data_IF_774202856041
#
_entry.id   IF_774202856041
#
_cell.length_a   1.000
_cell.length_b   1.000
_cell.length_c   1.000
_cell.angle_alpha   90.00
_cell.angle_beta   90.00
_cell.angle_gamma   90.00
#
_symmetry.space_group_name_H-M   'P 1'
#
loop_
_entity.id
_entity.type
_entity.pdbx_description
1 polymer ?
#
# COMPACT_ATOMS: atom_id res chain seq x y z
N UNK A 1 12.65 24.63 -19.69
CA UNK A 1 13.03 24.70 -18.25
C UNK A 1 11.46 24.43 -17.28
N UNK A 2 10.97 23.70 -16.82
CA UNK A 2 9.82 23.20 -16.58
C UNK A 2 10.05 22.13 -15.60
N UNK A 3 11.00 21.83 -14.96
CA UNK A 3 11.62 20.20 -14.74
C UNK A 3 12.53 20.87 -13.89
N UNK A 4 11.83 20.81 -12.70
CA UNK A 4 12.91 21.21 -11.42
C UNK A 4 11.86 21.63 -9.96
N UNK A 5 10.94 20.85 -9.49
CA UNK A 5 11.25 20.53 -8.15
C UNK A 5 9.83 19.64 -7.74
N UNK A 6 10.75 18.67 -7.22
CA UNK A 6 9.76 16.99 -6.65
C UNK A 6 9.11 17.70 -5.23
N UNK A 7 7.94 18.63 -5.19
CA UNK A 7 7.47 19.23 -4.46
C UNK A 7 6.94 18.42 -3.84
N UNK A 8 7.09 16.99 -2.89
CA UNK A 8 6.15 16.35 -1.85
C UNK A 8 5.07 17.27 -1.69
N UNK A 9 3.70 16.12 -1.78
CA UNK A 9 2.68 17.38 -0.63
C UNK A 9 2.58 17.53 0.45
N UNK A 10 3.52 17.77 1.22
CA UNK A 10 4.14 18.37 2.56
C UNK A 10 4.91 19.53 1.91
N UNK A 11 5.33 19.46 0.75
CA UNK A 11 5.47 20.89 0.34
C UNK A 11 4.63 21.90 0.17
N UNK A 12 3.85 21.59 -0.53
CA UNK A 12 2.33 22.96 -0.61
C UNK A 12 2.15 23.07 1.05
N UNK A 13 2.65 22.56 1.98
CA UNK A 13 2.27 22.64 3.61
C UNK A 13 3.46 23.94 3.76
N UNK A 14 3.23 24.91 4.17
CA UNK A 14 3.61 26.03 4.71
C UNK A 14 5.09 25.18 5.73
N UNK A 15 6.09 25.78 5.71
CA UNK A 15 7.04 25.42 6.42
C UNK A 15 6.86 25.22 7.71
N UNK A 16 6.64 25.67 8.75
CA UNK A 16 6.35 26.32 9.56
C UNK A 16 5.26 24.99 10.45
N UNK A 17 4.31 24.50 9.36
CA UNK A 17 3.53 23.38 9.83
C UNK A 17 3.85 21.96 9.06
N UNK A 18 5.00 21.72 8.26
CA UNK A 18 5.67 20.65 7.83
C UNK A 18 6.17 19.45 9.31
N UNK A 19 6.53 19.73 9.80
CA UNK A 19 6.90 18.92 11.06
C UNK A 19 5.83 18.74 11.95
N UNK A 20 4.97 19.10 11.97
CA UNK A 20 3.55 19.11 12.87
C UNK A 20 2.56 18.03 12.28
N UNK A 21 2.57 18.27 10.54
CA UNK A 21 1.88 17.17 10.04
C UNK A 21 2.56 15.81 9.86
N UNK A 22 4.00 16.10 9.65
CA UNK A 22 4.87 14.96 10.03
C UNK A 22 4.38 13.91 11.00
N UNK A 23 4.60 14.69 11.66
CA UNK A 23 4.37 14.30 13.71
C UNK A 23 2.89 13.96 14.06
N UNK A 24 2.15 14.33 13.36
CA UNK A 24 0.85 14.06 13.21
C UNK A 24 0.40 12.47 12.66
N UNK A 25 1.06 12.68 11.38
CA UNK A 25 0.88 11.27 10.83
C UNK A 25 1.02 9.82 11.31
N UNK A 26 2.64 10.05 11.76
CA UNK A 26 3.56 9.49 13.08
C UNK A 26 2.92 8.70 13.93
N UNK A 27 2.53 9.63 14.79
CA UNK A 27 1.26 9.88 15.82
C UNK A 27 0.06 9.01 15.87
N UNK A 28 -0.34 9.32 14.60
CA UNK A 28 -1.91 8.84 14.03
C UNK A 28 -1.87 7.40 13.98
N UNK A 29 -0.62 7.14 13.37
CA UNK A 29 -0.50 5.68 12.61
C UNK A 29 -0.20 5.06 13.96
N UNK A 30 0.63 5.03 14.80
CA UNK A 30 0.62 4.43 16.12
C UNK A 30 -0.50 4.35 17.07
N UNK A 31 -1.25 5.45 17.33
CA UNK A 31 -2.50 5.54 17.59
C UNK A 31 -3.25 4.79 17.33
N UNK A 32 -3.77 4.44 15.72
CA UNK A 32 -4.50 3.83 15.48
C UNK A 32 -4.17 2.30 14.93
N UNK A 33 -2.94 2.23 15.34
CA UNK A 33 -2.59 0.82 15.53
C UNK A 33 -2.30 0.15 16.85
N UNK A 34 -2.59 0.59 17.52
CA UNK A 34 -2.27 0.42 19.28
C UNK A 34 -3.75 0.25 19.64
N UNK A 35 -4.64 1.54 18.90
CA UNK A 35 -6.04 1.18 19.50
C UNK A 35 -6.93 -0.14 18.37
N UNK A 36 -6.64 -0.12 17.46
CA UNK A 36 -7.21 -1.73 16.72
C UNK A 36 -6.45 -2.65 17.53
N UNK A 37 -5.40 -3.12 18.34
CA UNK A 37 -5.28 -4.24 19.19
C UNK A 37 -6.55 -4.48 20.12
N UNK A 38 -6.48 -2.83 20.85
CA UNK A 38 -7.21 -2.54 21.75
C UNK A 38 -8.67 -3.28 21.68
N UNK A 39 -9.40 -2.37 20.62
CA UNK A 39 -10.93 -2.71 20.10
C UNK A 39 -10.98 -4.10 20.18
N UNK A 40 -9.56 -4.72 19.60
CA UNK A 40 -10.04 -6.27 19.00
C UNK A 40 -9.71 -7.39 20.39
N UNK A 41 -9.28 -6.94 21.10
CA UNK A 41 -9.31 -7.73 22.54
C UNK A 41 -10.40 -7.13 23.12
N UNK A 42 -11.03 -5.90 22.91
CA UNK A 42 -12.44 -5.46 23.46
C UNK A 42 -13.53 -6.16 22.91
N UNK A 43 -13.70 -6.19 22.12
CA UNK A 43 -14.40 -7.15 20.95
C UNK A 43 -14.21 -8.32 20.85
N UNK A 44 -13.17 -8.81 21.13
CA UNK A 44 -13.12 -10.64 21.48
C UNK A 44 -13.65 -10.83 23.00
N UNK A 45 -13.38 -10.16 23.69
CA UNK A 45 -14.29 -10.13 24.93
C UNK A 45 -15.33 -10.90 24.88
N UNK A 46 -16.02 -10.71 23.79
CA UNK A 46 -17.80 -10.28 23.95
C UNK A 46 -18.03 -11.38 22.20
N UNK A 47 -17.21 -11.89 21.70
CA UNK A 47 -17.56 -12.73 20.48
C UNK A 47 -16.40 -13.68 20.40
N UNK A 48 -17.17 -14.87 20.64
CA UNK A 48 -16.59 -16.11 20.41
C UNK A 48 -15.50 -16.43 18.98
N UNK A 49 -16.10 -15.60 18.34
CA UNK A 49 -14.94 -15.68 16.72
C UNK A 49 -14.09 -14.70 16.70
N UNK A 50 -14.17 -13.67 17.19
CA UNK A 50 -13.37 -12.83 17.64
C UNK A 50 -12.20 -13.07 18.66
N UNK A 51 -12.18 -13.40 19.82
CA UNK A 51 -11.45 -14.50 20.79
C UNK A 51 -10.73 -15.81 20.07
N UNK A 52 -11.41 -16.23 19.25
CA UNK A 52 -10.04 -18.00 18.57
C UNK A 52 -9.93 -16.59 17.51
N UNK A 53 -10.13 -15.90 16.83
CA UNK A 53 -8.91 -15.10 15.87
C UNK A 53 -8.18 -14.58 16.82
N UNK A 54 -8.47 -13.74 17.82
CA UNK A 54 -7.00 -13.34 19.00
C UNK A 54 -5.97 -14.12 19.66
N UNK A 55 -6.69 -15.41 19.48
CA UNK A 55 -5.85 -16.66 20.00
C UNK A 55 -4.57 -16.63 19.26
N UNK A 56 -5.37 -17.07 18.01
CA UNK A 56 -4.04 -17.52 17.04
C UNK A 56 -3.38 -16.18 16.68
N UNK A 57 -3.91 -14.74 16.47
CA UNK A 57 -2.79 -13.42 16.53
C UNK A 57 -1.63 -14.09 17.48
N UNK A 58 -2.29 -13.87 18.85
CA UNK A 58 -1.28 -13.92 20.20
C UNK A 58 -0.13 -15.21 20.13
N UNK A 59 -0.73 -16.47 19.32
CA UNK A 59 -0.06 -17.68 19.20
C UNK A 59 1.56 -17.57 18.10
N UNK A 60 0.71 -16.25 17.06
CA UNK A 60 2.04 -15.91 15.66
C UNK A 60 2.79 -15.17 16.41
N UNK A 61 2.34 -14.02 17.34
CA UNK A 61 3.02 -12.91 17.73
C UNK A 61 4.09 -13.67 19.08
N UNK A 62 4.27 -15.13 19.50
CA UNK A 62 5.41 -15.76 20.25
C UNK A 62 6.53 -16.32 19.13
N UNK A 63 6.05 -16.70 18.40
CA UNK A 63 7.10 -16.77 17.03
C UNK A 63 7.46 -15.77 16.28
N UNK A 64 8.31 -15.12 17.03
CA UNK A 64 9.30 -13.49 16.64
C UNK A 64 10.20 -14.14 15.13
N UNK A 65 10.65 -14.95 15.09
CA UNK A 65 11.32 -15.30 13.87
C UNK A 65 10.87 -15.52 12.73
N UNK A 66 9.27 -16.25 12.78
CA UNK A 66 7.97 -16.55 11.63
C UNK A 66 7.50 -15.10 11.43
N UNK A 67 7.30 -13.70 12.37
CA UNK A 67 7.21 -12.64 12.10
C UNK A 67 7.92 -11.84 11.35
N UNK A 68 8.97 -12.32 12.20
CA UNK A 68 10.28 -11.21 11.06
C UNK A 68 9.67 -11.92 9.81
N UNK A 69 10.49 -12.89 9.04
CA UNK A 69 10.25 -13.29 7.87
C UNK A 69 8.85 -13.02 7.33
N UNK A 70 7.84 -12.95 7.77
CA UNK A 70 6.44 -12.74 7.06
C UNK A 70 6.49 -11.33 6.62
N UNK A 71 6.87 -10.52 7.77
CA UNK A 71 7.62 -9.15 7.90
C UNK A 71 8.19 -8.62 6.68
N UNK A 72 9.59 -9.00 6.16
CA UNK A 72 11.02 -9.24 5.23
C UNK A 72 10.09 -8.86 4.06
N UNK A 73 9.39 -10.42 4.27
CA UNK A 73 8.95 -11.17 2.83
C UNK A 73 7.88 -9.74 2.31
N UNK A 74 6.52 -9.44 2.90
CA UNK A 74 5.36 -8.90 2.59
C UNK A 74 6.64 -7.10 2.36
N UNK A 75 7.34 -7.09 2.95
CA UNK A 75 8.25 -5.69 2.80
C UNK A 75 8.35 -5.45 1.57
N UNK A 76 9.37 -6.77 1.01
CA UNK A 76 9.41 -7.06 -0.11
C UNK A 76 8.78 -6.96 -1.73
N UNK A 77 7.99 -7.86 -1.20
CA UNK A 77 6.49 -8.08 -2.07
C UNK A 77 5.83 -6.44 -2.38
N UNK A 78 5.60 -5.53 -1.10
CA UNK A 78 5.29 -4.26 -1.60
C UNK A 78 6.11 -3.60 -2.12
N UNK A 79 7.58 -3.33 -2.01
CA UNK A 79 8.30 -2.90 -2.08
C UNK A 79 8.34 -3.17 -4.31
N UNK A 80 8.19 -4.15 -4.55
CA UNK A 80 8.17 -5.00 -5.75
C UNK A 80 7.12 -4.06 -6.65
N UNK A 81 5.96 -4.51 -5.74
CA UNK A 81 4.32 -3.47 -6.27
C UNK A 81 4.58 -1.86 -6.57
N UNK A 82 5.35 -1.34 -5.85
CA UNK A 82 5.81 -0.09 -6.14
C UNK A 82 6.65 0.40 -7.55
N UNK A 83 7.45 -0.79 -7.27
CA UNK A 83 8.35 -0.30 -7.80
C UNK A 83 7.96 -0.73 -9.93
N UNK A 84 6.73 -1.67 -10.10
CA UNK A 84 6.37 -2.01 -11.27
C UNK A 84 5.34 -0.81 -11.45
N UNK A 85 4.81 -0.07 -10.30
CA UNK A 85 4.29 1.65 -10.54
C UNK A 85 4.96 2.54 -11.39
N UNK A 86 6.23 2.24 -10.23
CA UNK A 86 6.91 3.76 -10.96
C UNK A 86 7.69 3.44 -11.97
N UNK A 87 7.74 2.20 -12.89
CA UNK A 87 8.62 2.07 -14.03
C UNK A 87 7.49 2.19 -14.69
N UNK A 88 5.86 1.74 -14.89
CA UNK A 88 5.28 1.90 -15.74
C UNK A 88 4.85 3.41 -15.86
N UNK A 89 5.20 4.36 -14.85
CA UNK A 89 4.72 5.54 -14.59
C UNK A 89 5.75 6.42 -15.64
N UNK A 90 7.18 5.92 -15.51
CA UNK A 90 8.68 6.23 -16.28
C UNK A 90 8.29 5.82 -17.57
N UNK A 91 7.81 4.39 -17.94
CA UNK A 91 7.25 4.12 -19.08
C UNK A 91 6.73 4.71 -20.42
N UNK A 92 5.42 5.21 -19.53
CA UNK A 92 4.51 6.43 -20.24
C UNK A 92 5.43 7.79 -19.85
N UNK A 93 6.34 8.02 -19.80
CA UNK A 93 7.22 9.41 -20.24
C UNK A 93 6.90 9.89 -19.15
N UNK A 94 6.22 9.48 -17.48
CA UNK A 94 6.13 10.65 -16.28
C UNK A 94 7.44 10.32 -15.87
N UNK A 95 7.89 11.88 -15.30
CA UNK A 95 9.25 12.03 -14.33
C UNK A 95 8.69 11.69 -13.26
N UNK A 96 8.66 10.71 -12.43
CA UNK A 96 8.37 11.02 -11.21
C UNK A 96 9.61 11.00 -10.14
N UNK A 97 9.77 11.44 -9.15
CA UNK A 97 10.40 11.11 -8.18
C UNK A 97 9.94 9.89 -6.80
N UNK A 98 11.41 9.32 -6.77
CA UNK A 98 11.39 7.81 -6.45
C UNK A 98 11.02 7.84 -4.64
N UNK A 99 11.27 9.20 -4.24
CA UNK A 99 10.92 8.98 -2.52
C UNK A 99 9.34 9.65 -3.02
N UNK A 100 9.20 10.33 -3.14
CA UNK A 100 7.58 10.32 -3.46
C UNK A 100 6.80 9.06 -3.80
N UNK A 101 7.05 8.73 -4.97
CA UNK A 101 6.67 6.93 -5.23
C UNK A 101 6.44 6.49 -3.65
N UNK A 102 7.47 6.11 -2.90
CA UNK A 102 7.50 5.35 -2.23
C UNK A 102 7.06 5.49 -0.75
N UNK A 103 6.47 6.97 -1.25
CA UNK A 103 5.10 6.98 0.08
C UNK A 103 3.47 7.05 -0.70
N UNK A 104 3.65 7.54 -1.58
CA UNK A 104 2.72 7.87 -1.77
C UNK A 104 2.06 6.76 -2.53
N UNK A 105 2.56 5.57 -3.51
CA UNK A 105 2.23 4.37 -3.49
C UNK A 105 1.26 3.53 -2.73
N UNK A 106 2.14 2.94 -1.21
CA UNK A 106 1.67 2.66 -0.62
C UNK A 106 0.30 3.13 0.35
N UNK A 107 0.04 4.65 0.03
CA UNK A 107 -1.02 5.64 -0.07
C UNK A 107 -2.20 4.52 -0.37
N UNK A 108 -2.14 4.52 -2.00
CA UNK A 108 -2.65 4.53 -2.81
C UNK A 108 -3.55 2.71 -3.02
N UNK A 109 -2.65 2.18 -2.36
CA UNK A 109 -2.84 0.91 -2.53
C UNK A 109 -3.31 0.37 -1.44
N UNK A 110 -3.37 1.44 0.11
CA UNK A 110 -4.28 0.95 1.32
C UNK A 110 -5.38 1.91 0.46
N UNK A 111 -5.91 2.46 0.38
CA UNK A 111 -7.17 3.32 0.08
C UNK A 111 -7.57 2.70 -1.07
N UNK A 112 -7.44 1.64 -2.14
CA UNK A 112 -7.74 0.55 -2.65
C UNK A 112 -7.83 -0.66 -2.28
N UNK A 113 -7.71 -0.80 -0.78
CA UNK A 113 -8.28 -1.92 -0.15
C UNK A 113 -9.52 -1.55 0.29
N UNK A 114 -9.15 -0.28 1.15
CA UNK A 114 -10.22 -0.14 2.11
C UNK A 114 -11.43 0.10 1.41
N UNK A 115 -11.52 1.12 -0.21
CA UNK A 115 -12.41 1.59 -0.78
C UNK A 115 -13.55 0.25 -1.43
N UNK A 116 -14.33 -0.10 -1.24
CA UNK A 116 -14.98 -1.16 -2.11
C UNK A 116 -14.79 -0.88 -3.56
N UNK A 117 -14.27 -1.65 -4.33
CA UNK A 117 -14.21 -1.46 -5.42
C UNK A 117 -13.45 -2.80 -6.08
N UNK A 118 -13.70 -3.03 -7.46
CA UNK A 118 -13.05 -4.19 -8.61
C UNK A 118 -12.02 -4.13 -8.16
N UNK A 119 -11.06 -4.54 -7.24
CA UNK A 119 -9.94 -4.91 -7.30
C UNK A 119 -8.91 -3.35 -6.88
N UNK A 120 -9.47 -2.48 -6.43
CA UNK A 120 -8.86 -1.68 -7.17
C UNK A 120 -9.18 -0.53 -8.08
N UNK A 121 -10.08 -1.30 -9.17
CA UNK A 121 -10.10 -0.22 -9.99
C UNK A 121 -11.11 1.42 -10.02
N UNK A 122 -11.28 2.18 -10.93
CA UNK A 122 -11.82 3.41 -9.81
C UNK A 122 -11.13 3.99 -9.31
N UNK A 123 -10.87 3.79 -7.71
CA UNK A 123 -10.17 4.54 -6.88
C UNK A 123 -8.76 4.48 -7.14
N UNK A 124 -7.82 4.01 -7.61
CA UNK A 124 -6.61 3.74 -7.98
C UNK A 124 -6.70 5.12 -8.89
N UNK A 125 -7.33 4.71 -10.39
CA UNK A 125 -7.32 5.51 -11.40
C UNK A 125 -7.35 7.29 -11.25
N UNK A 126 -8.64 7.42 -10.13
CA UNK A 126 -8.65 8.91 -9.62
C UNK A 126 -7.33 9.32 -9.15
N UNK A 127 -7.04 8.16 -7.78
CA UNK A 127 -5.88 8.51 -7.11
C UNK A 127 -4.80 8.76 -7.73
N UNK A 128 -4.03 8.03 -8.73
CA UNK A 128 -3.57 8.50 -9.76
C UNK A 128 -3.15 9.77 -10.79
N UNK A 129 -4.74 10.17 -11.01
CA UNK A 129 -5.03 11.28 -11.75
C UNK A 129 -4.79 12.63 -10.31
N UNK A 130 -5.67 12.79 -9.55
CA UNK A 130 -5.59 13.04 -8.20
C UNK A 130 -3.87 13.56 -8.28
N UNK A 131 -3.22 12.67 -8.08
CA UNK A 131 -1.65 12.68 -7.20
C UNK A 131 -0.34 12.82 -7.79
N UNK A 132 -0.69 12.33 -9.56
CA UNK A 132 0.68 12.23 -10.51
C UNK A 132 0.47 12.75 -11.78
N UNK A 133 -0.99 13.00 -12.05
CA UNK A 133 -0.84 13.03 -13.82
C UNK A 133 -2.54 13.04 -14.21
N UNK A 134 -2.92 13.77 -15.50
CA UNK A 134 -4.11 14.10 -15.95
C UNK A 134 -4.75 12.24 -16.63
N UNK A 135 -6.39 12.78 -16.49
CA UNK A 135 -7.19 12.01 -16.79
C UNK A 135 -6.77 10.56 -17.72
N UNK A 136 -6.06 10.59 -18.62
CA UNK A 136 -5.71 9.84 -19.63
C UNK A 136 -4.87 8.96 -19.29
N UNK A 137 -3.94 9.68 -18.50
CA UNK A 137 -2.33 8.76 -18.50
C UNK A 137 -3.03 8.11 -17.09
N UNK A 138 -3.53 8.77 -16.24
CA UNK A 138 -3.98 7.67 -14.90
C UNK A 138 -4.64 6.37 -15.05
N UNK A 139 -5.42 6.26 -16.20
CA UNK A 139 -6.29 4.96 -16.53
C UNK A 139 -5.35 4.00 -17.41
N UNK A 140 -4.88 4.27 -18.55
CA UNK A 140 -3.31 3.93 -18.72
C UNK A 140 -2.42 3.18 -18.06
N UNK A 141 -2.12 3.71 -17.00
CA UNK A 141 -1.27 3.43 -16.06
C UNK A 141 -1.90 2.51 -14.84
N UNK A 142 -3.10 2.43 -14.71
CA UNK A 142 -3.75 1.99 -13.79
C UNK A 142 -3.89 0.18 -14.86
N UNK A 143 -4.19 0.53 -15.91
CA UNK A 143 -4.91 -0.44 -16.59
C UNK A 143 -3.43 -1.49 -16.77
N UNK A 144 -2.11 -0.97 -17.58
CA UNK A 144 -0.65 -1.69 -17.04
C UNK A 144 -0.12 -2.11 -15.99
N UNK A 145 -0.79 -1.88 -14.82
CA UNK A 145 -0.23 -1.80 -13.35
C UNK A 145 -1.19 -3.49 -12.89
N UNK A 146 -2.38 -3.54 -13.45
CA UNK A 146 -3.46 -4.74 -13.26
C UNK A 146 -2.97 -5.50 -14.18
N UNK A 147 -2.65 -5.12 -15.77
CA UNK A 147 -2.09 -6.34 -16.75
C UNK A 147 -0.93 -6.95 -15.75
N UNK A 148 0.02 -6.39 -15.33
CA UNK A 148 1.28 -6.81 -14.63
C UNK A 148 1.26 -7.66 -13.47
N UNK A 149 0.43 -7.44 -12.98
CA UNK A 149 -0.30 -8.12 -11.42
C UNK A 149 -1.00 -9.45 -11.99
N UNK A 150 -1.92 -9.32 -12.82
CA UNK A 150 -2.29 -10.64 -13.96
C UNK A 150 -1.13 -11.39 -14.53
N UNK A 151 -0.47 -11.21 -14.69
CA UNK A 151 1.07 -11.86 -15.74
C UNK A 151 1.71 -12.53 -13.91
N UNK A 152 2.04 -11.68 -13.16
CA UNK A 152 2.30 -12.21 -12.48
C UNK A 152 1.98 -13.32 -11.61
N UNK A 153 0.14 -12.83 -11.06
CA UNK A 153 -0.54 -13.77 -10.76
C UNK A 153 -0.66 -15.38 -11.39
N UNK A 154 -1.03 -15.16 -12.88
CA UNK A 154 -0.93 -16.56 -13.90
C UNK A 154 0.55 -17.16 -13.43
N UNK A 155 1.74 -16.28 -13.54
CA UNK A 155 2.81 -17.22 -13.35
C UNK A 155 2.82 -18.27 -12.02
N UNK A 156 2.49 -17.53 -10.57
CA UNK A 156 2.28 -18.16 -9.62
C UNK A 156 1.15 -19.22 -9.77
N UNK A 157 -0.20 -19.31 -9.78
CA UNK A 157 -1.07 -20.31 -10.40
C UNK A 157 -0.84 -21.31 -11.20
N UNK A 158 0.31 -21.61 -12.09
CA UNK A 158 0.87 -22.85 -12.94
C UNK A 158 1.77 -22.85 -11.85
N UNK A 159 2.61 -22.24 -11.32
CA UNK A 159 3.57 -23.37 -10.46
C UNK A 159 2.37 -24.01 -9.60
N UNK A 160 1.79 -23.04 -8.44
CA UNK A 160 0.38 -24.24 -7.58
C UNK A 160 0.21 -24.76 -8.51
N UNK A 161 -0.24 -24.84 -9.72
CA UNK A 161 -0.87 -26.27 -10.22
C UNK A 161 0.13 -27.53 -10.52
N UNK A 162 1.20 -27.15 -10.58
CA UNK A 162 2.07 -28.30 -10.82
C UNK A 162 3.05 -29.23 -9.73
N UNK A 163 2.82 -27.98 -8.12
CA UNK A 163 3.20 -28.16 -7.07
C UNK A 163 1.78 -29.31 -6.59
N UNK A 164 0.90 -29.44 -6.95
CA UNK A 164 -0.15 -30.55 -6.21
C UNK A 164 -0.81 -31.59 -6.91
N UNK A 165 -0.14 -31.43 -8.56
CA UNK A 165 -0.05 -32.95 -9.38
C UNK A 165 1.77 -33.96 -8.74
#
# INVERSE_FOLDING_TARGET
>A
GLLGSSSTVFDLIHPKYQLIVKLMFYVGFWVCLVGGFFVLKFAASRHSKLAEFYSIMRVYFTKKSILFYAFVTSLIVQLLGIFTQFFIFKGLGVNLNVLYSLLVFPIITLASFFIPSLNGLGVQDLLYERLFIGVTLAITASLLYHFFRLLVSLIGGILYAFEKN
#
